data_IF_879444686379
#
_entry.id   IF_879444686379
#
_cell.length_a   1.000
_cell.length_b   1.000
_cell.length_c   1.000
_cell.angle_alpha   90.00
_cell.angle_beta   90.00
_cell.angle_gamma   90.00
#
_symmetry.space_group_name_H-M   'P 1'
#
loop_
_entity.id
_entity.type
_entity.pdbx_description
1 polymer ?
#
# COMPACT_ATOMS: atom_id res chain seq x y z
N UNK A 1 23.63 -10.14 -12.79
CA UNK A 1 23.46 -8.61 -12.14
C UNK A 1 22.36 -9.20 -11.53
N UNK A 2 22.65 -8.90 -10.01
CA UNK A 2 21.39 -8.75 -9.02
C UNK A 2 20.46 -7.82 -9.37
N UNK A 3 19.07 -8.30 -9.50
CA UNK A 3 17.74 -7.17 -9.90
C UNK A 3 17.61 -6.19 -8.25
N UNK A 4 17.64 -4.77 -8.58
CA UNK A 4 17.94 -4.10 -7.24
C UNK A 4 16.04 -3.90 -7.56
N UNK A 5 15.28 -4.25 -6.06
CA UNK A 5 13.81 -4.40 -5.66
C UNK A 5 13.68 -2.84 -5.78
N UNK A 6 12.39 -2.05 -6.32
CA UNK A 6 12.23 -1.31 -6.50
C UNK A 6 10.31 -0.92 -6.03
N UNK A 7 9.53 -0.14 -5.76
CA UNK A 7 8.74 0.24 -5.18
C UNK A 7 8.67 1.62 -5.58
N UNK A 8 7.12 1.65 -6.65
CA UNK A 8 6.77 2.59 -7.37
C UNK A 8 5.17 2.71 -6.60
N UNK A 9 4.98 4.33 -6.19
CA UNK A 9 3.75 4.46 -5.84
C UNK A 9 2.88 5.33 -6.86
N UNK A 10 1.80 5.20 -7.01
CA UNK A 10 0.80 6.11 -8.67
C UNK A 10 -0.64 5.69 -7.84
N UNK A 11 -1.50 7.23 -8.38
CA UNK A 11 -3.03 7.16 -7.59
C UNK A 11 -3.52 8.60 -8.31
N UNK A 12 -3.98 8.52 -7.76
CA UNK A 12 -5.01 10.03 -8.07
C UNK A 12 -5.05 10.88 -6.94
N UNK A 13 -3.57 12.18 -7.99
CA UNK A 13 -3.43 13.08 -7.22
C UNK A 13 -4.34 13.99 -6.24
N UNK A 14 -5.56 14.19 -6.35
CA UNK A 14 -6.53 14.54 -5.96
C UNK A 14 -7.57 13.84 -5.61
N UNK A 15 -8.47 13.46 -4.71
CA UNK A 15 -9.56 12.90 -4.66
C UNK A 15 -10.77 13.58 -3.66
N UNK A 16 -12.32 13.94 -4.03
CA UNK A 16 -12.83 14.76 -3.13
C UNK A 16 -13.05 13.71 -1.57
N UNK A 17 -13.45 14.99 -0.92
CA UNK A 17 -14.25 13.92 0.09
C UNK A 17 -15.51 13.21 0.56
N UNK A 18 -15.63 12.06 0.88
CA UNK A 18 -16.18 10.99 0.93
C UNK A 18 -16.13 9.92 -0.58
N UNK A 19 -15.23 10.45 -1.59
CA UNK A 19 -15.36 9.41 -2.89
C UNK A 19 -14.41 8.56 -2.22
N UNK A 20 -13.62 7.49 -3.55
CA UNK A 20 -13.11 6.72 -3.10
C UNK A 20 -11.33 6.50 -3.58
N UNK A 21 -10.21 6.23 -2.80
CA UNK A 21 -9.43 6.87 -2.76
C UNK A 21 -8.84 5.26 -3.63
N UNK A 22 -8.11 5.23 -4.47
CA UNK A 22 -7.21 3.99 -5.23
C UNK A 22 -5.78 4.25 -5.68
N UNK A 23 -5.26 3.61 -4.97
CA UNK A 23 -3.57 3.89 -5.05
C UNK A 23 -3.06 2.26 -5.41
N UNK A 24 -1.95 2.33 -6.13
CA UNK A 24 -1.53 1.23 -7.09
C UNK A 24 0.46 0.96 -6.65
N UNK A 25 0.69 0.54 -5.58
CA UNK A 25 2.26 -0.10 -5.50
C UNK A 25 2.74 -1.57 -6.75
N UNK A 26 3.54 -0.76 -7.73
CA UNK A 26 4.57 -1.36 -8.32
C UNK A 26 6.01 -2.28 -7.87
N UNK A 27 5.56 -3.25 -7.75
CA UNK A 27 6.89 -4.37 -6.64
C UNK A 27 7.85 -4.73 -8.36
N UNK A 28 8.98 -4.34 -8.27
CA UNK A 28 9.92 -4.79 -9.31
C UNK A 28 11.15 -5.48 -8.66
N UNK A 29 11.66 -6.16 -9.62
CA UNK A 29 12.89 -7.09 -8.80
C UNK A 29 12.30 -8.12 -7.36
N UNK A 30 11.71 -8.03 -7.22
CA UNK A 30 10.97 -9.54 -6.54
C UNK A 30 9.55 -9.93 -6.80
N UNK A 31 9.54 -10.59 -6.21
CA UNK A 31 8.10 -11.38 -6.59
C UNK A 31 7.15 -11.57 -4.97
N UNK A 32 5.51 -10.81 -5.57
CA UNK A 32 4.77 -10.91 -4.81
C UNK A 32 4.26 -12.18 -4.01
N UNK A 33 4.61 -13.34 -4.10
CA UNK A 33 4.33 -14.24 -3.73
C UNK A 33 5.24 -15.56 -2.88
N UNK A 34 6.43 -14.82 -2.72
CA UNK A 34 7.87 -15.41 -2.41
C UNK A 34 8.56 -14.63 -1.48
N UNK A 35 8.82 -15.38 -0.42
CA UNK A 35 9.39 -14.64 0.56
C UNK A 35 10.83 -14.05 0.57
N UNK A 36 11.32 -14.91 -0.19
CA UNK A 36 13.03 -14.83 -0.16
C UNK A 36 13.21 -13.35 0.13
N UNK A 37 12.77 -12.77 -0.76
CA UNK A 37 13.36 -11.32 -1.12
C UNK A 37 12.45 -10.17 -0.57
N UNK A 38 11.10 -10.48 -0.10
CA UNK A 38 9.95 -9.70 0.38
C UNK A 38 8.93 -10.57 1.44
N UNK A 39 9.15 -10.16 2.57
CA UNK A 39 7.57 -10.61 2.96
C UNK A 39 6.44 -10.09 2.90
N UNK A 40 6.40 -8.98 2.63
CA UNK A 40 5.11 -8.36 2.12
C UNK A 40 5.18 -6.63 1.77
N UNK A 41 4.11 -6.07 1.52
CA UNK A 41 4.10 -4.45 1.14
C UNK A 41 3.52 -4.07 1.92
N UNK A 42 3.83 -3.14 2.37
CA UNK A 42 2.91 -2.01 3.40
C UNK A 42 2.55 -0.46 2.72
N UNK A 43 0.98 -0.83 3.45
CA UNK A 43 0.40 0.83 3.25
C UNK A 43 1.01 1.58 4.18
N UNK A 44 1.71 2.85 3.73
CA UNK A 44 1.57 3.85 4.79
C UNK A 44 1.41 5.25 4.45
N UNK A 45 0.97 6.21 5.20
CA UNK A 45 0.84 7.57 4.97
C UNK A 45 1.29 8.13 6.22
N UNK A 46 1.63 9.49 5.15
CA UNK A 46 2.00 10.53 6.34
C UNK A 46 1.74 11.90 5.75
N UNK A 47 0.34 12.13 6.76
CA UNK A 47 -0.31 13.54 6.68
C UNK A 47 0.74 14.77 7.19
N UNK A 48 0.49 15.95 6.25
CA UNK A 48 1.21 16.94 6.67
C UNK A 48 1.63 17.32 8.05
N UNK A 49 2.90 17.58 7.89
CA UNK A 49 3.39 18.07 9.35
C UNK A 49 3.29 16.88 10.80
N UNK A 50 3.10 15.19 10.47
CA UNK A 50 2.63 14.59 11.13
C UNK A 50 3.80 13.17 10.80
N UNK A 51 3.88 12.71 11.65
CA UNK A 51 4.62 10.97 11.69
C UNK A 51 3.67 10.25 10.71
N UNK A 52 4.31 9.01 10.10
CA UNK A 52 3.61 8.60 9.17
C UNK A 52 2.80 7.52 10.63
N UNK A 53 1.69 7.05 9.50
CA UNK A 53 0.25 6.38 9.91
C UNK A 53 0.13 5.27 9.00
N UNK A 54 0.61 3.87 9.67
CA UNK A 54 0.74 2.67 9.06
C UNK A 54 -1.04 2.06 9.01
N UNK A 55 -1.45 1.73 7.59
CA UNK A 55 -2.60 2.25 6.96
C UNK A 55 -2.83 0.27 6.69
N UNK A 56 -2.07 -0.97 6.10
CA UNK A 56 -2.36 -1.94 6.10
C UNK A 56 -0.79 -2.77 5.82
N UNK A 57 -0.93 -3.90 5.39
CA UNK A 57 -0.09 -4.59 4.40
C UNK A 57 -0.81 -6.11 4.10
N UNK A 58 0.04 -6.56 3.04
CA UNK A 58 -0.08 -7.41 2.07
C UNK A 58 1.00 -8.31 2.58
N UNK A 59 0.90 -9.27 3.13
CA UNK A 59 1.82 -10.25 2.57
C UNK A 59 2.47 -11.37 1.34
N UNK A 60 3.14 -12.01 1.70
CA UNK A 60 3.42 -12.69 0.23
C UNK A 60 2.56 -14.41 0.42
N UNK A 61 2.04 -14.32 1.25
CA UNK A 61 0.74 -15.70 1.96
C UNK A 61 -0.45 -14.71 1.62
N UNK A 62 -0.34 -13.84 1.34
CA UNK A 62 -2.28 -13.68 1.21
C UNK A 62 -3.06 -13.27 1.99
N UNK A 63 -2.12 -13.28 3.19
CA UNK A 63 -2.42 -12.41 4.63
C UNK A 63 -2.62 -10.97 4.22
N UNK A 64 -3.91 -10.44 4.79
CA UNK A 64 -3.86 -9.34 5.33
C UNK A 64 -3.80 -8.68 6.38
N UNK A 65 -3.29 -7.41 6.31
CA UNK A 65 -3.75 -6.67 8.06
C UNK A 65 -3.98 -5.15 7.68
N UNK A 66 -4.81 -4.87 8.86
CA UNK A 66 -5.21 -3.38 8.08
C UNK A 66 -5.27 -2.61 9.83
N UNK A 67 -4.88 -1.16 9.65
CA UNK A 67 -5.39 -0.47 10.62
C UNK A 67 -6.58 -0.46 11.17
N UNK A 68 -6.31 -0.31 12.46
CA UNK A 68 -7.59 -0.71 13.23
C UNK A 68 -8.65 0.51 12.96
N UNK A 69 -8.47 1.79 12.64
CA UNK A 69 -8.93 3.38 12.36
C UNK A 69 -9.64 3.30 11.25
N UNK A 70 -8.98 2.13 9.99
CA UNK A 70 -9.78 2.46 9.05
C UNK A 70 -10.66 0.50 8.42
N UNK A 71 -10.64 -0.26 9.32
CA UNK A 71 -11.18 -0.81 9.38
C UNK A 71 -12.68 -0.78 8.78
N UNK A 72 -13.14 -1.59 8.00
CA UNK A 72 -14.58 -1.61 7.13
C UNK A 72 -15.05 -0.84 5.88
N UNK A 73 -13.65 0.39 5.59
CA UNK A 73 -13.36 0.95 4.69
C UNK A 73 -12.14 0.95 3.79
N UNK A 74 -11.14 0.46 4.05
CA UNK A 74 -10.17 -0.02 3.79
C UNK A 74 -10.04 -1.47 2.90
N UNK A 75 -9.54 -1.62 1.91
CA UNK A 75 -9.17 -3.11 1.29
C UNK A 75 -8.04 -3.13 0.20
N UNK A 76 -7.42 -4.03 0.66
CA UNK A 76 -6.24 -4.39 0.05
C UNK A 76 -5.81 -5.42 -1.01
N UNK A 77 -5.62 -5.30 -1.98
CA UNK A 77 -5.49 -6.51 -3.17
C UNK A 77 -3.68 -6.58 -3.73
N UNK A 78 -3.63 -7.90 -4.33
CA UNK A 78 -2.64 -8.01 -4.81
C UNK A 78 -2.86 -8.33 -6.70
N UNK A 79 -2.35 -7.98 -7.67
CA UNK A 79 -2.28 -8.81 -8.64
C UNK A 79 -0.57 -9.29 -9.26
N UNK A 80 -0.26 -10.62 -8.90
CA UNK A 80 0.77 -10.75 -8.53
C UNK A 80 1.69 -10.94 -10.33
N UNK A 81 0.42 -11.14 -11.22
CA UNK A 81 0.95 -11.33 -12.35
C UNK A 81 1.79 -10.17 -13.33
N UNK A 82 0.90 -8.51 -12.82
CA UNK A 82 1.75 -6.96 -12.99
C UNK A 82 2.59 -7.37 -11.61
N UNK A 83 2.97 -7.30 -10.86
CA UNK A 83 3.85 -7.12 -9.49
C UNK A 83 3.14 -5.82 -9.30
N UNK A 84 1.81 -5.83 -8.90
CA UNK A 84 0.71 -4.77 -8.36
C UNK A 84 0.44 -5.08 -7.11
N UNK A 85 0.02 -4.23 -5.68
CA UNK A 85 -0.47 -3.78 -4.88
C UNK A 85 -1.24 -3.01 -4.80
N UNK A 86 -2.52 -3.12 -4.66
CA UNK A 86 -3.71 -1.83 -4.86
C UNK A 86 -4.53 -1.86 -3.39
N UNK A 87 -4.16 -0.48 -2.86
CA UNK A 87 -5.09 -0.02 -1.89
C UNK A 87 -6.30 0.83 -2.41
N UNK A 88 -7.39 0.65 -1.78
CA UNK A 88 -8.19 1.31 -1.95
C UNK A 88 -9.55 1.56 -0.80
N UNK A 89 -9.06 2.95 -0.40
CA UNK A 89 -9.77 3.37 1.00
C UNK A 89 -11.43 4.09 0.38
N UNK A 90 -12.38 3.46 0.50
CA UNK A 90 -13.73 4.48 0.59
C UNK A 90 -14.22 5.30 1.74
N UNK A 91 -14.72 6.22 1.18
CA UNK A 91 -15.18 7.51 1.77
C UNK A 91 -13.95 8.23 2.73
N UNK A 92 -13.36 8.98 2.02
CA UNK A 92 -12.01 9.49 1.85
C UNK A 92 -12.15 11.05 2.95
N UNK A 93 -12.00 10.63 4.48
CA UNK A 93 -11.75 11.83 5.32
C UNK A 93 -11.00 12.98 4.69
N UNK A 94 -11.31 14.44 5.16
CA UNK A 94 -10.05 14.88 5.34
C UNK A 94 -8.98 14.96 6.07
N UNK A 95 -8.91 14.59 7.23
CA UNK A 95 -7.90 13.62 8.22
C UNK A 95 -7.00 12.61 7.36
N UNK A 96 -7.47 12.09 6.39
CA UNK A 96 -6.77 11.19 5.23
C UNK A 96 -6.34 11.58 4.37
N UNK A 97 -6.20 12.83 3.95
CA UNK A 97 -5.55 13.73 3.28
C UNK A 97 -3.64 13.63 3.71
N UNK A 98 -2.44 13.38 2.82
CA UNK A 98 -1.30 13.73 3.21
C UNK A 98 -0.68 12.44 2.10
N UNK A 99 0.83 12.37 1.46
CA UNK A 99 1.78 11.26 1.02
C UNK A 99 1.65 10.08 1.61
N UNK A 100 1.01 9.48 0.62
CA UNK A 100 1.03 8.03 0.87
C UNK A 100 2.36 7.00 0.18
N UNK A 101 2.69 5.98 0.73
CA UNK A 101 3.78 5.30 0.44
C UNK A 101 3.38 3.79 0.40
N UNK A 102 4.00 3.05 -0.36
CA UNK A 102 4.62 1.42 0.05
C UNK A 102 5.91 1.05 0.26
N UNK A 103 6.08 0.17 1.34
CA UNK A 103 7.15 -0.11 2.10
C UNK A 103 7.30 -1.48 1.76
N UNK A 104 8.57 -2.41 1.49
CA UNK A 104 8.56 -3.50 1.34
C UNK A 104 9.02 -3.81 3.04
N UNK A 105 8.65 -4.72 3.34
CA UNK A 105 8.78 -5.76 4.51
C UNK A 105 9.59 -6.52 4.62
N UNK A 106 11.04 -6.17 4.50
CA UNK A 106 12.24 -7.16 5.31
C UNK A 106 12.51 -7.99 6.62
N UNK A 107 12.61 -9.14 6.49
CA UNK A 107 13.06 -9.44 7.87
C UNK A 107 14.52 -8.97 8.11
#
# INVERSE_FOLDING_TARGET
VAAQISLEVSGPGTVKPAETLEMTCKVSGASLTDSTNMWGVHWVRQPDRKNLEWLGTMRYDAVISYAQSLQGRITITRDTNKGEVYLKLTGVKPEESGTYYCARDTV
#
